data_IF_726811829948
#
_entry.id   IF_726811829948
#
_cell.length_a   1.000
_cell.length_b   1.000
_cell.length_c   1.000
_cell.angle_alpha   90.00
_cell.angle_beta   90.00
_cell.angle_gamma   90.00
#
_symmetry.space_group_name_H-M   'P 1'
#
loop_
_entity.id
_entity.type
_entity.pdbx_description
1 polymer ?
#
# COMPACT_ATOMS: atom_id res chain seq x y z
N UNK A 1 -21.01 40.22 7.10
CA UNK A 1 -21.16 38.38 6.65
C UNK A 1 -20.28 38.05 6.00
N UNK A 2 -18.99 37.54 6.76
CA UNK A 2 -17.79 37.24 5.91
C UNK A 2 -18.05 35.87 5.09
N UNK A 3 -17.62 35.95 4.19
CA UNK A 3 -17.05 34.21 3.37
C UNK A 3 -16.34 33.73 4.10
N UNK A 4 -16.96 32.54 4.32
CA UNK A 4 -15.25 31.64 4.60
C UNK A 4 -14.59 31.21 3.48
N UNK A 5 -12.94 31.40 3.99
CA UNK A 5 -12.01 30.73 2.67
C UNK A 5 -11.15 29.39 3.25
N UNK A 6 -12.33 28.35 3.57
CA UNK A 6 -11.77 26.94 3.48
C UNK A 6 -12.63 25.80 2.94
N UNK A 7 -13.18 25.73 1.30
CA UNK A 7 -13.07 24.46 1.12
C UNK A 7 -12.59 25.05 -0.42
N UNK A 8 -11.25 24.34 -0.02
CA UNK A 8 -10.75 24.15 -1.29
C UNK A 8 -11.29 23.00 -1.91
N UNK A 9 -11.79 22.84 -2.95
CA UNK A 9 -12.75 21.73 -3.89
C UNK A 9 -11.55 20.98 -4.34
N UNK A 10 -11.15 19.86 -4.16
CA UNK A 10 -10.24 19.09 -4.72
C UNK A 10 -10.18 19.10 -6.41
N UNK A 11 -9.59 19.19 -7.08
CA UNK A 11 -9.88 19.27 -8.38
C UNK A 11 -9.99 17.79 -8.91
N UNK A 12 -11.05 17.72 -9.66
CA UNK A 12 -11.65 16.62 -9.69
C UNK A 12 -11.09 16.24 -11.02
N UNK A 13 -9.92 15.23 -11.38
CA UNK A 13 -9.11 14.82 -12.68
C UNK A 13 -7.51 14.93 -12.31
N UNK A 14 -6.72 15.16 -11.22
CA UNK A 14 -5.31 14.77 -10.96
C UNK A 14 -5.06 13.53 -10.93
N UNK A 15 -4.43 12.42 -11.93
CA UNK A 15 -3.87 11.26 -11.76
C UNK A 15 -2.58 10.89 -10.83
N UNK A 16 -2.42 10.41 -9.73
CA UNK A 16 -1.30 10.70 -9.07
C UNK A 16 -0.38 9.80 -9.62
N UNK A 17 0.91 10.52 -9.32
CA UNK A 17 1.88 10.32 -10.16
C UNK A 17 2.49 9.94 -8.87
N UNK A 18 3.54 8.78 -8.97
CA UNK A 18 4.60 8.19 -7.99
C UNK A 18 6.08 9.48 -7.85
N UNK A 19 6.06 9.89 -6.37
CA UNK A 19 7.60 10.69 -6.76
C UNK A 19 8.74 9.49 -7.18
N UNK A 20 9.64 9.49 -7.60
CA UNK A 20 10.75 8.90 -7.28
C UNK A 20 10.97 8.91 -6.20
N UNK A 21 11.44 7.54 -5.60
CA UNK A 21 12.27 7.14 -4.45
C UNK A 21 13.96 7.65 -4.26
N UNK A 22 14.70 8.32 -3.18
CA UNK A 22 15.68 8.66 -3.27
C UNK A 22 16.68 7.62 -3.29
N UNK A 23 16.46 6.39 -2.84
CA UNK A 23 16.73 5.01 -3.60
C UNK A 23 16.34 4.12 -3.71
N UNK A 24 15.77 3.09 -4.37
CA UNK A 24 14.83 1.81 -4.98
C UNK A 24 14.95 0.84 -4.07
N UNK A 25 16.66 0.61 -3.58
CA UNK A 25 17.35 -0.49 -2.84
C UNK A 25 17.12 -0.02 -1.28
N UNK A 26 17.16 0.73 -1.02
CA UNK A 26 17.29 1.46 0.89
C UNK A 26 15.75 2.12 1.30
N UNK A 27 14.90 2.68 0.45
CA UNK A 27 13.90 3.63 0.75
C UNK A 27 12.46 2.87 0.32
N UNK A 28 11.31 2.96 1.33
CA UNK A 28 10.09 2.68 0.97
C UNK A 28 9.11 3.75 0.77
N UNK A 29 7.85 3.49 0.37
CA UNK A 29 6.71 4.45 0.54
C UNK A 29 5.76 4.10 1.15
N UNK A 30 5.33 3.79 2.30
CA UNK A 30 4.37 3.45 2.96
C UNK A 30 3.34 4.58 2.52
N UNK A 31 1.85 3.39 2.46
CA UNK A 31 0.79 4.53 3.12
C UNK A 31 0.09 4.67 4.32
N UNK A 32 -0.36 5.83 4.30
CA UNK A 32 -0.92 5.95 5.99
C UNK A 32 -2.67 5.82 5.38
N UNK A 33 -3.83 5.13 6.23
CA UNK A 33 -4.88 5.79 5.77
C UNK A 33 -5.83 6.93 6.47
N UNK A 34 -6.16 7.66 5.79
CA UNK A 34 -7.03 8.69 7.05
C UNK A 34 -8.03 8.34 7.39
N UNK A 35 -8.38 8.66 8.38
CA UNK A 35 -10.02 8.72 8.55
C UNK A 35 -10.59 9.60 7.97
N UNK A 36 -11.62 8.74 7.32
CA UNK A 36 -12.70 9.81 6.85
C UNK A 36 -14.18 9.90 7.56
N UNK A 37 -14.40 11.28 7.87
CA UNK A 37 -15.90 11.26 9.01
C UNK A 37 -17.35 10.94 8.16
N UNK A 38 -17.17 10.44 6.97
CA UNK A 38 -18.38 10.66 6.15
C UNK A 38 -18.29 9.17 5.65
N UNK A 39 -16.94 8.00 5.59
CA UNK A 39 -16.84 6.75 5.34
C UNK A 39 -17.08 6.44 3.74
N UNK A 40 -17.08 7.75 2.72
CA UNK A 40 -17.37 7.09 1.22
C UNK A 40 -16.33 7.28 0.62
N UNK A 41 -15.00 7.56 1.12
CA UNK A 41 -14.31 7.01 0.24
C UNK A 41 -12.97 6.76 0.76
N UNK A 42 -11.68 6.09 0.27
CA UNK A 42 -11.02 5.62 0.80
C UNK A 42 -9.43 7.03 0.55
N UNK A 43 -9.18 7.49 1.40
CA UNK A 43 -8.39 8.70 1.19
C UNK A 43 -6.85 7.79 1.99
N UNK A 44 -5.77 8.26 0.89
CA UNK A 44 -4.39 7.61 1.50
C UNK A 44 -3.50 8.95 1.28
N UNK A 45 -2.76 8.81 2.11
CA UNK A 45 -1.18 9.48 2.18
C UNK A 45 -0.06 8.55 1.86
N UNK A 46 0.96 8.80 0.58
CA UNK A 46 2.22 8.09 0.42
C UNK A 46 2.95 9.43 0.95
N UNK A 47 4.38 8.74 1.74
CA UNK A 47 5.00 9.39 1.80
C UNK A 47 6.48 8.22 1.84
N UNK A 48 7.38 9.10 1.42
CA UNK A 48 9.03 8.22 1.62
C UNK A 48 9.85 8.27 2.68
N UNK A 49 10.43 7.37 2.88
CA UNK A 49 11.26 7.11 3.80
C UNK A 49 12.49 6.35 3.58
N UNK A 50 13.80 6.48 3.81
CA UNK A 50 14.68 5.09 3.89
C UNK A 50 14.00 4.18 5.17
N UNK A 51 14.50 2.74 4.71
CA UNK A 51 14.21 1.46 5.66
C UNK A 51 14.84 1.37 6.98
N UNK A 52 15.42 2.32 7.59
CA UNK A 52 16.12 2.17 8.77
C UNK A 52 15.31 3.67 9.66
N UNK A 53 15.06 4.14 9.04
CA UNK A 53 14.52 5.80 9.53
C UNK A 53 12.49 5.22 9.22
N UNK A 54 12.28 4.50 8.62
CA UNK A 54 10.52 4.48 8.80
C UNK A 54 9.62 4.22 10.08
N UNK A 55 8.89 4.67 10.27
CA UNK A 55 8.36 4.32 11.34
C UNK A 55 7.55 3.09 11.66
N UNK A 56 6.73 2.54 12.56
CA UNK A 56 6.36 1.70 12.76
C UNK A 56 5.39 1.70 11.77
N UNK A 57 5.34 0.39 10.93
CA UNK A 57 4.43 0.15 9.68
C UNK A 57 4.14 -1.39 9.36
N UNK A 58 2.95 -1.55 9.06
CA UNK A 58 2.64 -3.09 8.86
C UNK A 58 2.71 -3.37 7.21
N UNK A 59 2.58 -4.54 6.77
CA UNK A 59 2.63 -4.85 5.78
C UNK A 59 1.46 -5.73 5.61
N UNK A 60 0.64 -5.73 4.11
CA UNK A 60 -0.27 -6.63 3.81
C UNK A 60 0.21 -7.84 2.68
N UNK A 61 -0.08 -9.08 3.03
CA UNK A 61 -0.87 -10.08 1.86
C UNK A 61 -1.97 -10.02 1.60
N UNK A 62 -1.83 -10.25 0.25
CA UNK A 62 -3.33 -10.59 -0.44
C UNK A 62 -3.33 -11.14 -1.53
N UNK A 63 -4.46 -11.95 -1.92
CA UNK A 63 -4.07 -12.92 -3.20
C UNK A 63 -4.58 -11.25 -4.60
N UNK A 64 -3.67 -11.72 -5.91
CA UNK A 64 -3.90 -10.57 -6.37
C UNK A 64 -5.34 -11.41 -7.38
N UNK A 65 -5.73 -10.54 -8.05
CA UNK A 65 -6.90 -10.39 -8.75
C UNK A 65 -6.88 -9.95 -10.38
N UNK A 66 -7.59 -10.45 -11.20
CA UNK A 66 -7.79 -10.02 -12.37
C UNK A 66 -8.01 -8.17 -12.58
N UNK A 67 -7.09 -7.81 -13.44
CA UNK A 67 -7.11 -5.78 -13.95
C UNK A 67 -8.37 -5.59 -14.22
N UNK A 68 -9.58 -5.86 -14.84
CA UNK A 68 -10.53 -5.53 -15.53
C UNK A 68 -11.49 -4.88 -14.69
N UNK A 69 -11.68 -5.34 -13.15
CA UNK A 69 -12.44 -4.44 -12.14
C UNK A 69 -11.46 -4.12 -11.32
N UNK A 70 -11.75 -2.65 -11.50
CA UNK A 70 -11.08 -1.38 -10.70
C UNK A 70 -11.84 -0.57 -9.56
N UNK A 71 -10.99 0.24 -9.23
CA UNK A 71 -11.72 1.06 -8.44
C UNK A 71 -10.89 2.88 -7.86
N UNK A 72 -11.24 3.70 -7.58
CA UNK A 72 -10.66 4.71 -7.47
C UNK A 72 -10.38 5.17 -6.13
N UNK A 73 -9.56 5.32 -5.69
CA UNK A 73 -9.08 6.12 -4.27
C UNK A 73 -8.13 7.39 -4.84
N UNK A 74 -8.23 8.15 -3.70
CA UNK A 74 -7.44 9.33 -3.37
C UNK A 74 -6.03 9.07 -3.12
N UNK A 75 -5.05 9.05 -3.36
CA UNK A 75 -3.40 9.03 -2.84
C UNK A 75 -3.33 10.84 -3.44
N UNK A 76 -2.51 11.27 -1.91
CA UNK A 76 -2.09 12.42 -1.73
C UNK A 76 -3.03 13.61 -2.38
N UNK A 77 -4.46 13.58 -2.50
CA UNK A 77 -5.51 14.10 -3.04
C UNK A 77 -5.74 14.02 -4.56
N UNK A 78 -4.75 13.03 -5.19
CA UNK A 78 -4.87 12.74 -6.73
C UNK A 78 -5.74 11.42 -6.73
N UNK A 79 -6.60 10.93 -8.24
CA UNK A 79 -7.02 9.72 -8.34
C UNK A 79 -5.52 8.94 -8.47
N UNK A 80 -5.80 7.76 -8.05
CA UNK A 80 -5.40 6.20 -8.11
C UNK A 80 -6.13 5.29 -8.28
N UNK A 81 -6.07 4.41 -9.37
CA UNK A 81 -6.70 3.35 -9.67
C UNK A 81 -5.94 2.04 -8.99
N UNK A 82 -7.03 1.52 -8.57
CA UNK A 82 -6.83 0.15 -7.86
C UNK A 82 -7.53 -1.12 -8.50
N UNK A 83 -7.22 -1.92 -8.27
CA UNK A 83 -7.89 -3.35 -8.53
C UNK A 83 -9.23 -3.43 -7.16
N UNK A 84 -10.26 -3.98 -7.48
CA UNK A 84 -11.41 -3.82 -6.71
C UNK A 84 -11.24 -4.96 -5.14
N UNK A 85 -10.17 -6.02 -5.70
CA UNK A 85 -9.72 -7.10 -4.69
C UNK A 85 -9.01 -5.36 -3.60
N UNK A 86 -7.90 -5.53 -4.13
CA UNK A 86 -6.69 -4.41 -3.20
C UNK A 86 -8.19 -3.23 -2.84
N UNK A 87 -8.78 -2.98 -3.45
CA UNK A 87 -9.86 -1.80 -2.45
C UNK A 87 -10.83 -2.63 -1.24
N UNK A 88 -10.73 -3.71 -1.33
CA UNK A 88 -11.82 -4.98 -0.58
C UNK A 88 -10.47 -5.10 0.62
N UNK A 89 -9.41 -5.13 0.16
CA UNK A 89 -8.49 -5.49 1.43
C UNK A 89 -8.24 -4.46 2.08
N UNK A 90 -8.16 -2.74 1.54
CA UNK A 90 -7.58 -2.08 2.30
C UNK A 90 -8.79 -1.42 3.23
N UNK A 91 -10.45 -1.78 2.59
CA UNK A 91 -11.73 -1.37 3.17
C UNK A 91 -11.71 -1.79 4.61
N UNK A 92 -11.13 -3.65 4.52
CA UNK A 92 -10.49 -4.42 5.74
C UNK A 92 -9.52 -3.76 6.59
N UNK A 93 -8.44 -3.87 5.95
CA UNK A 93 -7.60 -3.18 7.03
C UNK A 93 -7.63 -1.73 7.58
N UNK A 94 -8.38 -1.13 7.16
CA UNK A 94 -9.31 0.38 7.47
C UNK A 94 -10.03 -0.06 8.93
N UNK A 95 -10.26 -1.04 9.34
CA UNK A 95 -11.70 -1.75 10.30
C UNK A 95 -10.68 -2.07 11.12
N UNK A 96 -9.75 -2.92 10.86
CA UNK A 96 -9.13 -4.18 11.54
C UNK A 96 -7.82 -3.61 12.11
N UNK A 97 -6.84 -2.89 11.47
CA UNK A 97 -5.68 -2.23 11.49
C UNK A 97 -5.40 -1.10 12.57
N UNK A 98 -6.34 -1.33 13.81
CA UNK A 98 -6.89 0.41 14.19
C UNK A 98 -5.51 0.99 14.89
N UNK A 99 -4.58 -0.37 15.36
CA UNK A 99 -3.19 0.02 15.94
C UNK A 99 -2.18 0.37 15.21
N UNK A 100 -2.50 0.22 13.66
CA UNK A 100 -1.28 0.33 12.66
C UNK A 100 -1.56 1.39 11.77
N UNK A 101 -0.27 2.58 11.49
CA UNK A 101 -0.55 3.87 11.22
C UNK A 101 -0.12 3.83 9.97
N UNK A 102 0.83 3.42 9.22
CA UNK A 102 1.65 2.84 8.48
C UNK A 102 1.02 1.50 7.78
N UNK A 103 1.27 1.55 6.56
CA UNK A 103 0.81 0.36 5.88
C UNK A 103 1.70 0.22 4.66
N UNK A 104 2.18 -1.30 4.20
CA UNK A 104 2.99 -1.24 2.94
C UNK A 104 2.51 -2.40 2.34
N UNK A 105 1.66 -1.62 1.20
CA UNK A 105 1.05 -2.69 -0.30
C UNK A 105 1.81 -2.45 -1.24
N UNK A 106 2.49 -3.64 -1.91
CA UNK A 106 2.99 -3.81 -3.35
C UNK A 106 2.61 -3.15 -4.62
N UNK A 107 1.32 -3.16 -3.94
CA UNK A 107 0.60 -2.51 -5.67
C UNK A 107 0.31 -1.13 -5.87
N UNK A 108 0.54 -0.26 -4.42
CA UNK A 108 0.31 0.99 -4.59
C UNK A 108 1.41 1.76 -3.56
N UNK A 109 2.30 0.95 -2.41
CA UNK A 109 3.11 1.86 -2.09
C UNK A 109 4.78 1.63 -3.27
N UNK A 110 4.60 0.39 -4.12
CA UNK A 110 5.40 0.39 -5.77
C UNK A 110 5.44 1.13 -6.22
N UNK A 111 5.94 2.02 -7.49
CA UNK A 111 5.65 2.62 -8.62
C UNK A 111 5.39 1.40 -9.55
N UNK A 112 4.39 1.00 -9.84
CA UNK A 112 4.33 -0.24 -10.98
C UNK A 112 5.12 0.49 -12.45
N UNK A 113 4.58 1.45 -13.04
CA UNK A 113 5.41 1.69 -13.80
C UNK A 113 6.56 2.23 -14.08
N UNK A 114 7.42 2.00 -12.96
CA UNK A 114 8.92 2.42 -13.32
C UNK A 114 9.49 0.43 -13.26
N UNK A 115 9.49 0.16 -14.10
CA UNK A 115 10.20 -1.14 -14.00
C UNK A 115 11.79 -1.03 -12.90
N UNK A 116 12.66 -0.33 -12.84
CA UNK A 116 13.58 -0.30 -12.30
C UNK A 116 13.46 0.15 -10.86
N UNK A 117 12.15 0.90 -10.01
CA UNK A 117 11.98 0.71 -8.93
C UNK A 117 11.16 -0.32 -8.43
N UNK A 118 10.40 -1.28 -9.66
CA UNK A 118 9.98 -2.20 -9.25
C UNK A 118 10.45 -3.81 -9.13
N UNK A 119 11.75 -3.86 -9.74
CA UNK A 119 12.50 -5.15 -9.44
C UNK A 119 13.73 -4.16 -8.43
N UNK A 120 13.88 -3.58 -7.90
CA UNK A 120 14.67 -3.12 -6.87
C UNK A 120 13.66 -3.28 -5.43
N UNK A 121 12.62 -2.86 -5.69
CA UNK A 121 11.49 -3.06 -4.82
C UNK A 121 11.28 -4.52 -4.22
N UNK A 122 11.21 -5.26 -5.38
CA UNK A 122 11.04 -7.10 -5.35
C UNK A 122 11.91 -7.39 -4.60
N UNK A 123 13.34 -6.98 -5.13
CA UNK A 123 14.58 -7.36 -4.54
C UNK A 123 14.57 -7.54 -2.93
N UNK A 124 14.17 -5.95 -2.51
CA UNK A 124 14.37 -5.67 -0.69
C UNK A 124 13.22 -6.14 -0.54
N UNK A 125 11.50 -6.88 -1.00
CA UNK A 125 10.70 -7.26 -0.53
C UNK A 125 10.29 -8.11 1.01
N UNK A 126 11.89 -8.71 1.32
CA UNK A 126 12.03 -9.70 2.06
C UNK A 126 12.56 -8.83 3.58
N UNK A 127 13.43 -7.73 3.14
CA UNK A 127 13.50 -6.89 4.11
C UNK A 127 12.26 -5.89 4.75
N UNK A 128 11.51 -5.45 3.76
CA UNK A 128 10.76 -4.82 3.70
C UNK A 128 9.73 -5.68 4.50
N UNK A 129 9.01 -6.79 4.78
CA UNK A 129 8.23 -7.65 5.40
C UNK A 129 8.61 -7.93 6.70
N UNK A 130 10.32 -8.20 6.71
CA UNK A 130 11.11 -8.48 7.83
C UNK A 130 11.26 -7.40 8.89
N UNK A 131 10.83 -6.23 8.25
CA UNK A 131 10.82 -4.71 9.10
C UNK A 131 9.67 -4.60 9.76
N UNK A 132 8.99 -4.97 8.92
CA UNK A 132 7.38 -4.77 9.68
C UNK A 132 7.07 -5.05 11.00
N UNK A 133 5.90 -4.18 11.34
CA UNK A 133 5.85 -4.90 12.73
C UNK A 133 4.53 -5.96 12.87
N UNK A 134 4.04 -5.89 11.71
CA UNK A 134 3.13 -7.41 11.81
C UNK A 134 2.20 -7.42 10.16
N UNK A 135 2.25 -8.60 10.00
CA UNK A 135 1.61 -8.24 8.69
C UNK A 135 0.39 -9.30 8.70
N UNK A 136 -0.52 -8.60 8.46
CA UNK A 136 -2.10 -8.82 8.21
C UNK A 136 -1.86 -9.61 6.52
N UNK A 137 -2.98 -10.82 6.24
CA UNK A 137 -3.23 -11.66 5.62
C UNK A 137 -4.54 -11.70 5.16
N UNK A 138 -4.98 -11.26 3.60
CA UNK A 138 -6.65 -11.64 3.32
C UNK A 138 -6.96 -12.50 2.39
N UNK A 139 -7.23 -13.86 2.42
CA UNK A 139 -7.25 -14.98 1.70
C UNK A 139 -8.37 -15.09 0.22
N UNK A 140 -9.57 -14.44 0.91
CA UNK A 140 -10.55 -13.77 -0.42
C UNK A 140 -11.43 -12.99 0.16
N UNK A 141 -11.97 -12.82 -0.62
CA UNK A 141 -13.40 -11.97 -0.67
C UNK A 141 -14.76 -12.05 0.68
N UNK A 142 -13.86 -12.86 1.16
CA UNK A 142 -15.17 -13.54 2.28
C UNK A 142 -14.50 -14.08 3.52
N UNK A 143 -13.07 -14.23 3.60
CA UNK A 143 -12.45 -14.73 4.99
C UNK A 143 -11.10 -13.92 4.90
N UNK A 144 -10.90 -13.57 6.37
CA UNK A 144 -9.45 -13.40 6.54
C UNK A 144 -8.71 -14.66 7.03
N UNK A 145 -7.76 -14.34 6.52
CA UNK A 145 -6.38 -15.52 7.69
C UNK A 145 -5.74 -14.10 8.28
N UNK A 146 -5.88 -14.22 9.48
CA UNK A 146 -4.67 -14.93 10.93
C UNK A 146 -4.26 -12.89 11.01
N UNK A 147 -3.68 -12.67 11.79
CA UNK A 147 -2.33 -11.80 11.82
C UNK A 147 -1.32 -12.61 12.32
N UNK A 148 -0.19 -12.30 11.08
CA UNK A 148 0.49 -13.35 11.49
C UNK A 148 2.56 -12.87 11.67
N UNK A 149 2.93 -13.04 12.11
CA UNK A 149 4.39 -12.66 12.46
C UNK A 149 5.31 -13.37 11.11
N UNK A 150 5.67 -12.63 10.57
CA UNK A 150 6.79 -13.01 9.59
C UNK A 150 7.40 -14.36 9.67
N UNK A 151 8.21 -14.49 10.61
CA UNK A 151 8.44 -15.95 11.25
C UNK A 151 7.46 -17.36 10.96
N UNK A 152 6.40 -16.74 10.88
CA UNK A 152 5.02 -17.84 10.48
C UNK A 152 4.81 -17.89 8.90
N UNK A 153 5.70 -17.04 8.50
CA UNK A 153 4.89 -17.05 7.43
C UNK A 153 6.04 -17.52 5.61
N UNK A 154 6.24 -19.17 5.93
CA UNK A 154 6.89 -19.91 4.76
C UNK A 154 7.29 -19.40 3.07
N UNK A 155 6.09 -18.68 3.16
CA UNK A 155 5.98 -18.37 1.63
C UNK A 155 6.48 -16.98 1.32
N UNK A 156 6.76 -16.51 2.22
CA UNK A 156 7.83 -14.98 2.27
C UNK A 156 9.20 -15.41 2.63
N UNK A 157 9.69 -16.43 3.07
CA UNK A 157 10.60 -16.67 3.04
C UNK A 157 11.15 -17.52 2.13
N UNK A 158 10.39 -18.20 0.99
CA UNK A 158 11.19 -19.27 0.29
C UNK A 158 10.63 -18.17 -1.34
N UNK A 159 10.43 -16.86 -1.32
CA UNK A 159 10.24 -15.96 -2.69
C UNK A 159 11.84 -15.06 -2.59
N UNK A 160 12.76 -16.24 -3.21
CA UNK A 160 13.76 -15.66 -3.81
C UNK A 160 13.12 -15.87 -5.24
N UNK A 161 12.61 -14.80 -5.50
CA UNK A 161 12.72 -14.53 -6.68
C UNK A 161 13.52 -15.31 -7.99
N UNK A 162 12.64 -16.76 -8.30
CA UNK A 162 13.26 -17.44 -9.45
C UNK A 162 13.26 -16.44 -10.78
N UNK A 163 14.01 -15.98 -11.06
CA UNK A 163 14.82 -15.61 -12.21
C UNK A 163 14.40 -16.38 -13.50
N UNK A 164 13.39 -16.26 -14.46
CA UNK A 164 13.54 -16.52 -15.86
C UNK A 164 13.95 -17.89 -16.27
N UNK A 165 13.17 -18.68 -16.54
CA UNK A 165 13.61 -19.67 -17.61
C UNK A 165 14.66 -19.08 -18.60
N UNK A 166 15.54 -19.16 -18.73
CA UNK A 166 15.97 -19.96 -20.34
C UNK A 166 17.35 -20.20 -19.99
#
# INVERSE_FOLDING_TARGET
MSADPSTSAVPLGLKYCHEPLEDSETSIRPLQLKDDQEGTQLQLSLRSWRLSDVPHYATLSYTWADKEDTRDVLVNNAVFVITKNCWLALTRLRKLAKESNYFWIDAICINQLDERERSAQVNIMGRIYRGSSVTYVLLSEHGLAGRYLFEDMPFLTAAGYNASQS
#
